data_IF_652573281282
#
_entry.id   IF_652573281282
#
_cell.length_a   1.000
_cell.length_b   1.000
_cell.length_c   1.000
_cell.angle_alpha   90.00
_cell.angle_beta   90.00
_cell.angle_gamma   90.00
#
_symmetry.space_group_name_H-M   'P 1'
#
loop_
_entity.id
_entity.type
_entity.pdbx_description
1 polymer ?
#
# COMPACT_ATOMS: atom_id res chain seq x y z
N UNK A 1 2.19 4.13 23.49
CA UNK A 1 2.21 4.42 24.77
C UNK A 1 2.83 5.72 25.05
N UNK A 2 2.99 5.86 26.48
CA UNK A 2 2.90 7.07 27.22
C UNK A 2 4.44 6.60 27.19
N UNK A 3 5.88 7.34 26.79
CA UNK A 3 6.88 7.11 27.14
C UNK A 3 7.60 6.87 28.51
N UNK A 4 6.56 7.99 29.37
CA UNK A 4 6.56 7.89 31.20
C UNK A 4 6.36 6.25 31.47
N UNK A 5 5.41 5.14 31.03
CA UNK A 5 5.00 4.15 31.50
C UNK A 5 5.94 2.78 30.75
N UNK A 6 6.93 3.27 29.78
CA UNK A 6 7.75 2.27 29.41
C UNK A 6 8.52 2.40 30.21
N UNK A 7 9.33 3.55 30.26
CA UNK A 7 10.79 3.62 31.34
C UNK A 7 10.21 3.27 32.60
N UNK A 8 9.23 3.15 33.12
CA UNK A 8 8.82 2.83 34.36
C UNK A 8 8.60 1.13 34.41
N UNK A 9 8.54 0.89 33.61
CA UNK A 9 8.63 -0.65 33.35
C UNK A 9 10.29 -1.23 33.41
N UNK A 10 11.18 -0.41 32.16
CA UNK A 10 12.10 -1.03 32.25
C UNK A 10 13.13 -0.68 33.58
N UNK A 11 12.60 0.35 34.42
CA UNK A 11 13.40 0.68 35.60
C UNK A 11 13.11 -0.41 36.58
N UNK A 12 11.53 -1.29 36.03
CA UNK A 12 11.21 -2.34 37.49
C UNK A 12 11.73 -3.43 37.33
N UNK A 13 12.41 -3.54 36.19
CA UNK A 13 13.14 -4.98 35.65
C UNK A 13 14.53 -5.40 36.95
N UNK A 14 14.47 -6.72 36.98
CA UNK A 14 15.57 -7.21 38.03
C UNK A 14 16.51 -7.08 37.89
N UNK A 15 17.54 -6.45 38.89
CA UNK A 15 18.90 -5.98 38.41
C UNK A 15 19.02 -4.68 38.19
N UNK A 16 17.53 -4.06 37.38
CA UNK A 16 18.18 -3.03 36.89
C UNK A 16 18.70 -1.98 38.27
N UNK A 17 17.89 -1.81 39.52
CA UNK A 17 18.37 -1.12 40.71
C UNK A 17 19.93 -1.18 41.27
N UNK A 18 20.45 -2.48 40.73
CA UNK A 18 22.14 -2.74 41.55
C UNK A 18 23.05 -2.50 40.47
N UNK A 19 22.75 -2.07 39.22
CA UNK A 19 23.49 -1.19 38.18
C UNK A 19 23.83 0.17 38.28
N UNK A 20 25.14 0.83 38.09
CA UNK A 20 25.55 1.71 38.82
C UNK A 20 24.43 3.35 37.74
N UNK A 21 24.73 3.99 38.24
CA UNK A 21 23.47 4.93 37.41
C UNK A 21 24.33 5.83 36.17
N UNK A 22 25.44 5.64 36.06
CA UNK A 22 25.86 5.83 34.80
C UNK A 22 25.57 4.92 33.27
N UNK A 23 25.43 3.53 33.69
CA UNK A 23 25.21 2.42 33.40
C UNK A 23 23.79 2.39 32.66
N UNK A 24 22.75 3.05 34.02
CA UNK A 24 21.57 2.78 33.57
C UNK A 24 20.92 3.35 32.30
N UNK A 25 21.11 4.66 31.51
CA UNK A 25 21.06 5.25 30.38
C UNK A 25 21.58 4.13 29.42
N UNK A 26 22.86 3.64 29.51
CA UNK A 26 22.61 2.26 28.33
C UNK A 26 21.60 1.41 28.26
N UNK A 27 21.01 1.09 29.49
CA UNK A 27 19.67 -0.55 29.62
C UNK A 27 18.06 0.67 28.81
N UNK A 28 17.87 1.46 29.08
CA UNK A 28 17.29 2.12 29.08
C UNK A 28 17.43 2.61 27.72
N UNK A 29 18.24 2.89 26.89
CA UNK A 29 18.69 3.02 25.16
C UNK A 29 18.50 1.86 24.71
N UNK A 30 18.78 0.91 24.78
CA UNK A 30 18.57 -0.27 24.43
C UNK A 30 17.39 -0.92 24.28
N UNK A 31 16.61 -0.64 25.24
CA UNK A 31 15.30 -0.90 25.27
C UNK A 31 14.68 -0.18 24.71
N UNK A 32 14.42 1.14 24.31
CA UNK A 32 14.09 2.14 23.95
C UNK A 32 13.84 1.57 22.42
N UNK A 33 15.35 1.86 21.82
CA UNK A 33 15.90 1.19 20.89
C UNK A 33 15.17 0.25 19.64
N UNK A 34 15.46 -0.91 20.67
CA UNK A 34 14.67 -2.10 20.35
C UNK A 34 13.32 -2.22 20.11
N UNK A 35 12.41 -1.59 21.13
CA UNK A 35 10.84 -1.62 20.82
C UNK A 35 11.02 -0.67 19.64
N UNK A 36 11.09 0.37 19.87
CA UNK A 36 10.83 1.31 18.01
C UNK A 36 11.19 0.40 17.23
N UNK A 37 12.65 -0.06 17.11
CA UNK A 37 12.56 -1.12 15.35
C UNK A 37 11.76 -2.13 15.44
N UNK A 38 11.58 -2.82 16.53
CA UNK A 38 10.81 -3.99 16.44
C UNK A 38 8.92 -3.90 15.79
N UNK A 39 8.63 -2.08 16.55
CA UNK A 39 7.49 -1.91 16.06
C UNK A 39 7.44 -1.63 14.61
N UNK A 40 8.75 -0.91 14.31
CA UNK A 40 8.83 -0.37 12.96
C UNK A 40 8.71 -1.80 11.93
N UNK A 41 9.35 -2.79 12.58
CA UNK A 41 9.66 -4.02 11.66
C UNK A 41 8.01 -4.75 11.20
N UNK A 42 7.63 -4.96 12.44
CA UNK A 42 6.31 -5.08 12.18
C UNK A 42 4.98 -4.17 11.39
N UNK A 43 5.10 -3.36 11.84
CA UNK A 43 4.72 -2.11 10.78
C UNK A 43 4.96 -2.33 8.99
N UNK A 44 6.21 -2.64 8.89
CA UNK A 44 6.54 -2.79 7.80
C UNK A 44 5.91 -3.79 7.01
N UNK A 45 5.94 -5.47 7.62
CA UNK A 45 6.25 -6.24 7.58
C UNK A 45 4.28 -6.36 6.90
N UNK A 46 3.18 -5.89 8.27
CA UNK A 46 1.94 -6.09 8.02
C UNK A 46 1.59 -4.88 7.36
N UNK A 47 1.28 -3.99 6.81
CA UNK A 47 1.22 -2.61 6.18
C UNK A 47 1.65 -2.89 4.85
N UNK A 48 0.47 -3.76 3.68
CA UNK A 48 0.83 -3.48 2.49
C UNK A 48 1.46 -2.07 1.79
N UNK A 49 1.14 -0.76 2.54
CA UNK A 49 0.97 0.23 1.53
C UNK A 49 2.09 1.09 2.30
N UNK A 50 2.46 2.09 1.89
CA UNK A 50 3.41 3.07 1.90
C UNK A 50 2.45 4.76 2.99
N UNK A 51 2.71 4.41 3.98
CA UNK A 51 2.41 6.38 4.45
C UNK A 51 2.80 7.28 3.63
N UNK A 52 1.77 8.12 3.27
CA UNK A 52 2.47 9.33 2.04
C UNK A 52 2.87 8.62 0.87
N UNK A 53 2.39 7.47 0.34
CA UNK A 53 2.74 7.16 -0.84
C UNK A 53 1.86 7.01 -1.89
N UNK A 54 2.19 6.74 -3.09
CA UNK A 54 0.91 6.40 -4.05
C UNK A 54 0.26 4.70 -3.79
N UNK A 55 -0.80 4.72 -3.82
CA UNK A 55 -1.13 3.68 -3.07
C UNK A 55 -1.81 2.99 -4.29
N UNK A 56 -2.23 4.13 -5.53
CA UNK A 56 -3.09 3.56 -6.59
C UNK A 56 -3.10 4.46 -7.49
N UNK A 57 -3.21 3.86 -8.86
CA UNK A 57 -2.79 4.74 -9.70
C UNK A 57 -4.11 4.28 -11.17
N UNK A 58 -4.77 5.09 -11.10
CA UNK A 58 -5.89 4.76 -12.65
C UNK A 58 -5.64 5.58 -13.53
N UNK A 59 -5.60 4.82 -14.92
CA UNK A 59 -5.97 6.02 -16.00
C UNK A 59 -7.16 5.50 -17.01
N UNK A 60 -7.45 6.24 -17.34
CA UNK A 60 -9.15 6.86 -18.36
C UNK A 60 -8.22 7.27 -19.64
N UNK A 61 -8.73 6.10 -20.95
CA UNK A 61 -8.73 6.99 -22.08
C UNK A 61 -9.96 6.92 -22.51
N UNK A 62 -10.33 8.31 -23.44
CA UNK A 62 -11.36 7.78 -23.86
C UNK A 62 -11.22 8.34 -25.49
N UNK A 63 -11.71 8.25 -26.36
CA UNK A 63 -12.29 8.62 -27.60
C UNK A 63 -13.64 8.54 -28.14
N UNK A 64 -14.55 8.91 -29.12
CA UNK A 64 -15.63 8.73 -29.42
C UNK A 64 -14.91 8.54 -31.46
N UNK A 65 -16.39 8.03 -31.93
CA UNK A 65 -16.33 7.75 -33.59
C UNK A 65 -17.76 7.76 -33.47
N UNK A 66 -18.08 8.58 -34.71
CA UNK A 66 -19.83 8.27 -35.15
C UNK A 66 -21.05 8.30 -33.96
N UNK A 67 -20.23 8.93 -32.87
CA UNK A 67 -21.45 8.77 -31.44
C UNK A 67 -21.25 7.71 -30.55
N UNK A 68 -20.57 6.76 -31.28
CA UNK A 68 -19.81 5.77 -30.09
C UNK A 68 -18.77 6.15 -29.36
N UNK A 69 -19.12 5.66 -28.18
CA UNK A 69 -18.07 5.95 -27.08
C UNK A 69 -17.25 5.19 -26.79
N UNK A 70 -15.76 4.52 -26.66
CA UNK A 70 -14.40 3.86 -26.64
C UNK A 70 -13.94 4.17 -25.20
N UNK A 71 -13.85 3.31 -24.28
CA UNK A 71 -13.24 3.85 -22.91
C UNK A 71 -12.17 2.69 -22.73
N UNK A 72 -10.68 2.88 -22.52
CA UNK A 72 -9.80 2.19 -21.88
C UNK A 72 -9.62 2.25 -20.14
N UNK A 73 -9.57 1.51 -19.65
CA UNK A 73 -9.60 1.74 -18.08
C UNK A 73 -8.37 0.84 -17.53
N UNK A 74 -7.16 1.76 -17.01
CA UNK A 74 -6.04 0.89 -16.64
C UNK A 74 -6.12 1.28 -14.94
N UNK A 75 -5.54 0.55 -14.28
CA UNK A 75 -5.82 0.09 -12.78
C UNK A 75 -4.69 -0.81 -12.16
N UNK A 76 -3.71 0.10 -11.30
CA UNK A 76 -2.88 -0.60 -10.93
C UNK A 76 -2.71 0.08 -9.37
N UNK A 77 -2.76 -0.99 -8.29
CA UNK A 77 -2.29 -1.38 -7.20
C UNK A 77 -1.54 -1.27 -7.29
N UNK A 78 -0.15 -0.73 -5.96
CA UNK A 78 0.76 -0.76 -5.30
C UNK A 78 1.10 -1.17 -4.12
N UNK A 79 0.24 -2.08 -4.04
CA UNK A 79 0.53 -3.00 -2.29
C UNK A 79 2.17 -3.49 -2.98
N UNK A 80 3.15 -2.86 -1.76
CA UNK A 80 4.28 -3.97 -1.61
C UNK A 80 4.29 -4.76 -1.09
N UNK A 81 3.26 -5.85 -0.56
CA UNK A 81 3.06 -7.34 -0.03
C UNK A 81 2.61 -8.16 -1.47
N UNK A 82 2.69 -9.34 -1.71
CA UNK A 82 2.55 -9.94 -3.10
C UNK A 82 0.95 -10.26 -2.25
N UNK A 83 0.27 -9.97 -3.29
CA UNK A 83 -1.52 -10.35 -2.93
C UNK A 83 -1.67 -11.47 -3.94
N UNK A 84 -2.57 -12.47 -3.43
CA UNK A 84 -3.30 -13.64 -4.01
C UNK A 84 -3.89 -13.34 -5.28
N UNK A 85 -3.96 -11.89 -5.21
CA UNK A 85 -5.25 -11.39 -6.24
C UNK A 85 -4.31 -10.13 -7.54
N UNK A 86 -4.92 -9.80 -8.62
CA UNK A 86 -3.94 -8.93 -9.28
C UNK A 86 -4.36 -8.04 -8.97
N UNK A 87 -3.46 -7.29 -9.35
CA UNK A 87 -2.49 -5.75 -8.86
C UNK A 87 -2.36 -4.80 -10.36
N UNK A 88 -2.61 -5.44 -11.35
CA UNK A 88 -2.69 -4.61 -12.49
C UNK A 88 -3.96 -5.33 -13.44
N UNK A 89 -4.47 -4.25 -13.81
CA UNK A 89 -6.01 -4.35 -14.55
C UNK A 89 -5.97 -3.53 -15.72
N UNK A 90 -6.37 -4.06 -16.82
CA UNK A 90 -6.81 -3.47 -18.56
C UNK A 90 -8.52 -3.55 -18.56
N UNK A 91 -9.21 -2.51 -18.47
CA UNK A 91 -10.23 -2.74 -19.42
C UNK A 91 -11.21 -1.94 -20.05
N UNK A 92 -11.84 -2.43 -21.73
CA UNK A 92 -12.03 -1.80 -22.18
C UNK A 92 -13.86 -2.02 -22.66
N UNK A 93 -14.18 -0.86 -22.81
CA UNK A 93 -15.64 -0.49 -23.20
C UNK A 93 -15.75 0.43 -24.50
N UNK A 94 -16.87 -0.25 -25.01
CA UNK A 94 -17.83 0.65 -26.05
C UNK A 94 -19.01 0.20 -25.42
N UNK A 95 -19.51 2.19 -25.42
CA UNK A 95 -21.14 2.53 -25.12
C UNK A 95 -21.15 1.95 -23.74
N UNK A 96 -20.10 1.85 -22.57
CA UNK A 96 -20.16 1.18 -21.52
C UNK A 96 -20.65 -0.39 -21.53
N UNK A 97 -20.55 -0.88 -22.40
CA UNK A 97 -20.71 -2.50 -22.30
C UNK A 97 -19.30 -2.73 -22.65
N UNK A 98 -18.55 -3.92 -21.68
CA UNK A 98 -17.58 -4.38 -21.46
C UNK A 98 -17.24 -5.36 -22.67
N UNK A 99 -15.85 -4.70 -23.08
CA UNK A 99 -15.59 -5.79 -23.90
C UNK A 99 -14.14 -6.67 -23.92
N UNK A 100 -13.61 -6.26 -23.05
CA UNK A 100 -12.44 -7.26 -22.40
C UNK A 100 -12.02 -6.47 -21.77
N UNK A 101 -11.31 -8.00 -20.37
CA UNK A 101 -10.57 -7.62 -19.19
C UNK A 101 -9.37 -8.36 -19.47
N UNK A 102 -8.29 -7.79 -18.78
CA UNK A 102 -7.42 -8.37 -18.42
C UNK A 102 -6.25 -7.93 -17.47
N UNK A 103 -5.59 -8.90 -16.76
CA UNK A 103 -5.18 -8.34 -15.29
C UNK A 103 -4.21 -9.44 -14.64
N UNK A 104 -3.23 -8.72 -14.37
CA UNK A 104 -1.99 -9.38 -14.00
C UNK A 104 -1.88 -9.31 -12.04
N UNK A 105 -1.34 -10.31 -11.95
CA UNK A 105 -0.25 -10.77 -10.29
C UNK A 105 0.94 -9.77 -10.13
N UNK A 106 1.63 -9.54 -11.12
CA UNK A 106 2.77 -8.31 -11.48
C UNK A 106 1.92 -6.58 -11.50
N UNK A 107 3.15 -6.03 -11.22
CA UNK A 107 2.80 -4.51 -11.37
C UNK A 107 3.47 -4.22 -12.80
N UNK A 108 2.48 -4.44 -13.59
CA UNK A 108 2.89 -3.73 -14.91
C UNK A 108 3.09 -2.71 -15.40
N UNK A 109 3.14 -1.68 -16.52
CA UNK A 109 3.00 -0.49 -16.73
C UNK A 109 1.83 -0.47 -17.87
N UNK A 110 1.09 0.25 -18.16
CA UNK A 110 -0.03 0.89 -18.95
C UNK A 110 0.36 0.13 -20.05
N UNK A 111 1.55 0.32 -20.60
CA UNK A 111 2.09 -0.22 -22.62
C UNK A 111 1.97 -1.53 -22.07
N UNK A 112 2.37 -2.22 -21.03
CA UNK A 112 2.79 -3.83 -20.74
C UNK A 112 1.32 -4.65 -20.73
N UNK A 113 0.31 -3.82 -20.14
CA UNK A 113 -0.95 -4.36 -20.01
C UNK A 113 -1.87 -3.61 -21.16
N UNK A 114 -1.47 -3.15 -21.99
CA UNK A 114 -2.20 -2.77 -23.24
C UNK A 114 -1.91 -4.08 -24.07
N UNK A 115 -0.47 -4.44 -24.51
CA UNK A 115 -0.24 -5.48 -25.08
C UNK A 115 -0.82 -6.66 -24.68
N UNK A 116 -0.96 -7.05 -23.73
CA UNK A 116 -1.66 -7.67 -23.13
C UNK A 116 -3.11 -8.07 -23.55
N UNK A 117 -4.00 -6.79 -23.10
CA UNK A 117 -5.21 -6.86 -23.28
C UNK A 117 -5.46 -6.72 -24.99
N UNK A 118 -4.51 -6.19 -26.05
CA UNK A 118 -4.92 -6.60 -27.43
C UNK A 118 -4.59 -8.04 -27.57
N UNK A 119 -3.74 -8.62 -26.93
CA UNK A 119 -4.12 -10.18 -27.24
C UNK A 119 -4.92 -11.09 -26.67
N UNK A 120 -5.53 -10.54 -25.54
CA UNK A 120 -6.85 -11.14 -24.94
C UNK A 120 -8.02 -10.80 -26.02
N UNK A 121 -7.99 -9.26 -26.10
CA UNK A 121 -9.41 -8.91 -27.17
C UNK A 121 -9.01 -9.82 -28.53
N UNK A 122 -7.90 -9.89 -29.00
CA UNK A 122 -7.94 -10.60 -30.35
C UNK A 122 -8.20 -12.47 -30.16
N UNK A 123 -8.21 -13.07 -28.85
CA UNK A 123 -8.87 -14.06 -28.37
C UNK A 123 -10.11 -14.32 -28.45
N UNK A 124 -10.59 -13.82 -28.16
CA UNK A 124 -12.40 -13.54 -27.91
C UNK A 124 -13.19 -13.64 -29.21
N UNK A 125 -12.70 -13.57 -30.50
CA UNK A 125 -12.68 -13.18 -31.53
C UNK A 125 -13.42 -14.00 -32.95
N UNK A 126 -14.49 -14.95 -32.10
CA UNK A 126 -15.37 -16.18 -32.74
C UNK A 126 -16.74 -16.02 -33.24
N UNK A 127 -17.22 -15.23 -32.44
CA UNK A 127 -18.82 -14.86 -32.97
C UNK A 127 -19.50 -13.36 -32.83
N UNK A 128 -19.22 -12.54 -32.12
CA UNK A 128 -19.59 -10.68 -32.00
C UNK A 128 -18.51 -10.12 -31.86
N UNK A 129 -18.23 -8.92 -32.98
CA UNK A 129 -17.22 -8.03 -32.49
C UNK A 129 -18.18 -6.84 -31.95
N UNK A 130 -17.55 -6.37 -30.55
CA UNK A 130 -17.61 -5.09 -30.80
C UNK A 130 -15.83 -4.06 -31.00
N UNK A 131 -16.10 -3.54 -32.14
CA UNK A 131 -14.80 -2.84 -32.63
C UNK A 131 -14.27 -1.95 -31.66
N UNK A 132 -13.22 -2.09 -31.49
CA UNK A 132 -12.57 -0.99 -30.26
C UNK A 132 -11.37 -0.26 -31.41
N UNK A 133 -11.16 1.15 -31.12
CA UNK A 133 -10.06 2.18 -31.95
C UNK A 133 -8.49 1.83 -31.45
N UNK A 134 -8.30 0.07 -31.77
CA UNK A 134 -6.62 0.17 -30.97
C UNK A 134 -5.64 0.79 -31.12
N UNK A 135 -5.53 1.26 -32.38
CA UNK A 135 -4.70 2.18 -33.19
C UNK A 135 -4.44 3.53 -32.51
N UNK A 136 -5.79 3.92 -31.93
CA UNK A 136 -6.31 4.94 -31.73
C UNK A 136 -5.63 5.05 -30.10
N UNK A 137 -5.98 3.86 -29.10
CA UNK A 137 -5.39 3.72 -28.15
C UNK A 137 -4.00 3.42 -27.96
N UNK A 138 -3.14 2.72 -28.96
CA UNK A 138 -2.27 2.58 -28.31
C UNK A 138 -1.36 3.64 -28.55
N UNK A 139 -1.49 4.87 -29.54
CA UNK A 139 -1.06 5.77 -29.75
C UNK A 139 -0.93 6.95 -27.80
N UNK A 140 -2.26 7.36 -28.06
CA UNK A 140 -2.78 7.64 -26.64
C UNK A 140 -2.00 7.10 -25.35
N UNK A 141 -1.71 5.60 -25.41
CA UNK A 141 -0.85 4.65 -24.22
C UNK A 141 0.55 5.15 -24.40
N UNK A 142 0.83 5.41 -25.54
CA UNK A 142 2.43 5.55 -26.37
C UNK A 142 2.63 7.54 -25.49
N UNK A 143 1.87 8.14 -25.92
CA UNK A 143 1.93 9.60 -25.82
C UNK A 143 1.68 10.38 -24.50
N UNK A 144 0.77 9.40 -23.93
CA UNK A 144 0.20 9.33 -22.34
C UNK A 144 -0.42 10.99 -22.02
N UNK A 145 -1.14 11.62 -23.45
CA UNK A 145 -1.79 12.61 -22.93
C UNK A 145 -2.34 12.82 -23.90
N UNK A 146 -3.79 13.74 -23.65
CA UNK A 146 -4.80 13.84 -24.50
C UNK A 146 -4.40 14.46 -25.94
N UNK A 147 -5.45 14.15 -27.09
CA UNK A 147 -4.74 14.81 -28.34
C UNK A 147 -5.73 14.33 -29.21
N UNK A 148 -6.19 15.46 -30.37
CA UNK A 148 -7.14 15.50 -31.14
C UNK A 148 -6.03 15.31 -32.52
N UNK A 149 -7.17 14.46 -33.30
CA UNK A 149 -6.52 14.03 -35.07
C UNK A 149 -7.97 14.95 -35.31
N UNK A 150 -7.85 14.31 -36.93
CA UNK A 150 -8.85 15.02 -37.62
C UNK A 150 -10.21 14.28 -37.79
N UNK A 151 -10.10 12.64 -37.07
CA UNK A 151 -11.24 11.85 -37.04
C UNK A 151 -11.58 11.92 -35.45
N UNK A 152 -10.80 11.94 -34.75
CA UNK A 152 -11.08 11.48 -33.25
C UNK A 152 -10.21 12.52 -31.88
N UNK A 153 -11.62 12.81 -31.21
CA UNK A 153 -10.54 13.45 -29.85
C UNK A 153 -10.21 12.06 -28.46
N UNK A 154 -9.22 12.39 -28.00
CA UNK A 154 -8.55 11.51 -27.41
C UNK A 154 -9.16 12.18 -26.30
N UNK A 155 -9.24 11.71 -25.18
CA UNK A 155 -9.30 12.31 -23.78
C UNK A 155 -8.08 11.48 -22.84
N UNK A 156 -7.19 11.89 -21.89
CA UNK A 156 -6.74 11.03 -21.14
C UNK A 156 -6.55 11.79 -19.82
N UNK A 157 -7.15 10.74 -18.65
CA UNK A 157 -6.89 11.15 -17.40
C UNK A 157 -6.47 10.48 -16.63
N UNK A 158 -6.02 11.05 -15.44
CA UNK A 158 -4.82 10.20 -14.57
C UNK A 158 -5.24 10.34 -13.28
N UNK A 159 -5.07 9.75 -12.86
CA UNK A 159 -5.37 9.82 -10.85
C UNK A 159 -4.48 9.00 -10.29
N UNK A 160 -3.68 9.56 -9.64
CA UNK A 160 -3.04 8.53 -8.61
C UNK A 160 -3.15 9.08 -7.33
N UNK A 161 -3.72 8.05 -6.50
CA UNK A 161 -4.23 8.27 -4.98
C UNK A 161 -2.91 7.73 -4.02
N UNK A 162 -2.55 9.09 -2.90
CA UNK A 162 -1.77 8.43 -2.03
C UNK A 162 -2.69 7.93 -0.82
N UNK A 163 -1.91 7.20 -0.30
CA UNK A 163 -1.97 6.54 1.69
C UNK A 163 -2.03 7.50 2.12
N UNK A 164 -2.50 7.50 2.93
CA UNK A 164 -2.62 9.02 4.12
C UNK A 164 -1.70 8.17 5.32
N UNK A 165 -1.15 9.05 5.90
CA UNK A 165 -0.13 8.90 7.20
C UNK A 165 -1.29 7.94 8.26
N UNK A 166 -0.55 6.69 8.57
CA UNK A 166 -1.58 6.24 9.59
C UNK A 166 -0.85 7.14 11.15
N UNK A 167 -0.23 7.16 11.25
CA UNK A 167 0.02 8.16 12.41
C UNK A 167 -1.22 9.18 12.98
N UNK A 168 -1.73 9.93 12.17
CA UNK A 168 -2.77 10.46 11.70
C UNK A 168 -4.27 9.98 11.84
N UNK A 169 -4.59 8.59 11.61
CA UNK A 169 -5.18 7.94 11.67
C UNK A 169 -6.08 7.58 13.08
N UNK A 170 -7.35 7.93 13.78
CA UNK A 170 -7.39 7.89 15.24
C UNK A 170 -9.35 6.89 15.05
N UNK A 171 -9.31 6.36 15.81
CA UNK A 171 -10.59 5.67 15.87
C UNK A 171 -10.55 4.32 15.71
N UNK A 172 -11.64 3.31 15.33
CA UNK A 172 -11.92 1.63 15.20
C UNK A 172 -11.34 1.86 14.05
N UNK A 173 -10.93 0.60 13.71
CA UNK A 173 -10.73 -0.04 11.76
C UNK A 173 -11.78 0.58 11.21
N UNK A 174 -13.33 0.59 11.30
CA UNK A 174 -14.25 1.52 10.33
C UNK A 174 -14.09 2.81 10.29
N UNK A 175 -13.89 3.89 10.80
CA UNK A 175 -13.34 5.10 10.94
C UNK A 175 -11.92 5.22 10.30
N UNK A 176 -11.20 4.35 10.34
CA UNK A 176 -10.08 3.94 9.78
C UNK A 176 -10.40 3.94 8.26
N UNK A 177 -11.33 2.81 8.01
CA UNK A 177 -11.92 2.38 6.87
C UNK A 177 -12.31 3.78 5.82
N UNK A 178 -13.45 3.94 6.65
CA UNK A 178 -14.14 5.57 5.78
C UNK A 178 -12.62 6.31 5.82
N UNK A 179 -12.37 7.39 6.75
CA UNK A 179 -11.26 7.85 6.99
C UNK A 179 -10.20 7.76 5.51
N UNK A 180 -9.80 6.49 5.28
CA UNK A 180 -8.54 6.42 4.50
C UNK A 180 -9.62 6.82 2.43
N UNK A 181 -11.08 6.24 2.24
CA UNK A 181 -11.62 6.18 1.48
C UNK A 181 -12.55 7.56 1.03
N UNK A 182 -11.97 8.17 2.02
CA UNK A 182 -12.71 10.04 1.55
C UNK A 182 -11.51 10.29 1.27
N UNK A 183 -10.38 10.30 1.88
CA UNK A 183 -9.23 10.94 1.42
C UNK A 183 -8.33 10.57 -0.03
N UNK A 184 -8.85 9.27 -0.42
CA UNK A 184 -8.61 8.83 -1.77
C UNK A 184 -9.56 8.99 -2.86
N UNK A 185 -10.75 9.26 -2.50
CA UNK A 185 -11.99 10.10 -3.29
C UNK A 185 -11.66 11.10 -3.63
N UNK A 186 -11.55 12.19 -2.30
CA UNK A 186 -10.73 13.41 -2.56
C UNK A 186 -9.27 13.71 -3.94
N UNK A 187 -8.73 12.88 -3.84
CA UNK A 187 -7.53 12.66 -4.61
C UNK A 187 -8.03 12.17 -6.44
N UNK A 188 -9.33 10.93 -5.99
CA UNK A 188 -9.52 10.55 -7.49
C UNK A 188 -10.31 11.38 -7.95
N UNK A 189 -11.54 11.70 -7.47
CA UNK A 189 -12.66 12.41 -8.17
C UNK A 189 -12.58 13.69 -8.80
N UNK A 190 -11.49 14.52 -8.26
CA UNK A 190 -11.58 15.78 -9.34
C UNK A 190 -10.56 15.60 -10.53
N UNK A 191 -9.68 14.20 -10.33
CA UNK A 191 -8.45 14.14 -11.85
C UNK A 191 -9.62 13.25 -12.78
N UNK A 192 -10.70 12.81 -12.45
CA UNK A 192 -11.09 11.56 -13.13
C UNK A 192 -12.78 12.42 -14.02
N UNK A 193 -13.13 13.68 -12.99
CA UNK A 193 -14.27 14.17 -13.18
C UNK A 193 -15.15 13.52 -13.98
N UNK A 194 -15.84 13.49 -15.41
CA UNK A 194 -16.81 12.44 -16.12
C UNK A 194 -16.31 11.28 -16.39
N UNK A 195 -15.21 10.83 -16.12
CA UNK A 195 -15.10 9.64 -16.30
C UNK A 195 -15.34 8.66 -14.95
N UNK A 196 -15.49 9.03 -14.08
CA UNK A 196 -15.95 8.40 -12.73
C UNK A 196 -16.78 7.37 -12.61
N UNK A 197 -17.88 7.04 -13.37
CA UNK A 197 -18.89 6.27 -13.61
C UNK A 197 -17.83 5.01 -14.50
N UNK A 198 -17.71 5.76 -15.73
CA UNK A 198 -16.77 4.30 -16.25
C UNK A 198 -15.75 3.51 -15.84
N UNK A 199 -14.90 4.55 -14.76
CA UNK A 199 -14.01 4.03 -13.42
C UNK A 199 -14.54 3.32 -12.84
N UNK A 200 -15.95 3.65 -12.33
CA UNK A 200 -16.75 2.93 -11.15
C UNK A 200 -17.05 1.30 -11.59
N UNK A 201 -17.52 1.60 -12.72
CA UNK A 201 -17.82 0.17 -13.37
C UNK A 201 -16.55 -0.43 -13.23
N UNK A 202 -15.68 -0.17 -14.36
CA UNK A 202 -14.62 -0.90 -14.28
C UNK A 202 -13.80 -1.20 -12.74
N UNK A 203 -14.19 -0.68 -12.16
CA UNK A 203 -13.62 -1.10 -10.75
C UNK A 203 -14.38 -2.49 -9.89
N UNK A 204 -15.83 -2.73 -10.58
CA UNK A 204 -16.39 -4.12 -10.32
C UNK A 204 -15.92 -5.25 -11.03
N UNK A 205 -15.20 -4.95 -11.80
CA UNK A 205 -14.42 -5.65 -12.94
C UNK A 205 -12.63 -6.14 -12.51
N UNK A 206 -12.63 -5.35 -11.33
CA UNK A 206 -10.71 -4.93 -11.57
C UNK A 206 -10.96 -5.36 -9.57
N UNK A 207 -11.47 -6.46 -8.75
CA UNK A 207 -11.98 -6.87 -7.66
C UNK A 207 -11.93 -5.76 -6.53
N UNK A 208 -12.50 -5.00 -7.43
CA UNK A 208 -12.57 -3.58 -6.20
C UNK A 208 -11.34 -3.03 -5.93
N UNK A 209 -10.49 -2.47 -6.60
CA UNK A 209 -8.89 -2.58 -6.46
C UNK A 209 -9.12 -0.72 -5.48
N UNK A 210 -10.17 0.12 -5.81
CA UNK A 210 -10.32 0.94 -5.54
C UNK A 210 -10.27 1.12 -4.23
N UNK A 211 -11.04 0.27 -3.67
CA UNK A 211 -11.24 0.14 -2.06
C UNK A 211 -10.23 -0.76 -1.77
N UNK A 212 -9.38 -1.28 -2.06
CA UNK A 212 -8.33 -2.43 -1.51
C UNK A 212 -7.43 -2.40 -0.38
N UNK A 213 -7.05 -0.78 -0.64
CA UNK A 213 -6.14 -0.14 -0.15
C UNK A 213 -6.34 0.29 1.13
N UNK A 214 -7.71 0.81 1.38
CA UNK A 214 -8.55 1.34 2.52
C UNK A 214 -8.84 -0.03 3.45
N UNK A 215 -9.24 -0.98 2.56
CA UNK A 215 -9.85 -2.33 3.32
C UNK A 215 -8.61 -3.47 4.58
N UNK A 216 -7.68 -3.07 3.57
CA UNK A 216 -6.11 -4.24 4.17
C UNK A 216 -5.24 -2.86 5.36
N UNK A 217 -5.68 -1.52 4.97
CA UNK A 217 -4.80 -1.01 5.76
C UNK A 217 -5.86 -0.96 7.22
N UNK A 218 -7.75 -0.88 7.30
CA UNK A 218 -7.87 -0.65 7.81
C UNK A 218 -7.72 -2.04 9.11
N UNK A 219 -7.69 -3.35 8.07
CA UNK A 219 -7.55 -4.36 8.89
C UNK A 219 -5.88 -4.67 9.95
N UNK A 220 -5.38 -3.92 8.65
CA UNK A 220 -3.61 -3.73 9.84
C UNK A 220 -3.39 -3.08 10.82
N UNK A 221 -4.29 -2.05 10.73
CA UNK A 221 -4.84 -0.96 12.35
C UNK A 221 -5.48 -1.52 13.17
N UNK A 222 -6.13 -2.64 12.69
CA UNK A 222 -6.62 -3.27 13.96
C UNK A 222 -5.72 -4.35 14.68
N UNK A 223 -4.44 -4.56 14.19
CA UNK A 223 -3.53 -5.58 14.45
C UNK A 223 -2.79 -4.24 15.30
N UNK A 224 -2.27 -3.23 15.34
CA UNK A 224 -1.21 -2.57 15.20
C UNK A 224 -1.27 -2.47 17.23
N UNK A 225 -2.40 -2.82 17.74
CA UNK A 225 -2.60 -2.68 19.29
C UNK A 225 -1.60 -4.30 19.52
N UNK A 226 -1.94 -5.44 19.33
CA UNK A 226 -0.70 -6.48 19.55
C UNK A 226 0.58 -6.26 19.00
N UNK A 227 0.64 -5.39 17.77
CA UNK A 227 2.25 -5.30 17.15
C UNK A 227 2.65 -4.14 18.50
N UNK A 228 2.03 -3.19 18.93
CA UNK A 228 2.81 -2.51 19.98
C UNK A 228 2.88 -2.85 21.15
N UNK A 229 2.05 -3.97 21.55
CA UNK A 229 2.42 -4.87 22.92
C UNK A 229 3.68 -5.92 22.43
N UNK A 230 3.82 -7.02 21.66
CA UNK A 230 4.96 -7.11 20.97
C UNK A 230 6.59 -6.37 21.20
N UNK A 231 6.43 -5.37 20.50
CA UNK A 231 7.51 -4.77 20.15
C UNK A 231 7.66 -4.18 21.58
N UNK A 232 6.90 -3.94 22.61
CA UNK A 232 7.24 -3.52 24.40
C UNK A 232 7.31 -4.65 24.79
N UNK A 233 7.58 -5.89 24.59
CA UNK A 233 8.21 -7.36 25.08
C UNK A 233 9.34 -7.61 25.20
N UNK A 234 9.49 -7.01 23.11
CA UNK A 234 11.13 -7.50 22.68
C UNK A 234 12.19 -6.36 23.32
N UNK A 235 11.49 -5.08 23.20
CA UNK A 235 11.97 -3.79 23.81
C UNK A 235 13.02 -4.79 25.28
N UNK A 236 11.66 -5.02 26.36
CA UNK A 236 12.26 -5.44 27.70
C UNK A 236 13.03 -6.16 27.89
N UNK A 237 12.75 -7.22 26.94
CA UNK A 237 13.66 -8.65 26.86
C UNK A 237 15.16 -8.30 26.59
N UNK A 238 15.17 -7.18 25.79
CA UNK A 238 16.55 -6.27 25.27
C UNK A 238 17.12 -5.78 26.31
N UNK A 239 16.35 -4.71 27.06
CA UNK A 239 17.34 -4.21 28.41
C UNK A 239 17.30 -5.25 29.29
N UNK A 240 16.34 -6.16 29.69
CA UNK A 240 17.05 -7.33 30.83
C UNK A 240 18.58 -8.05 30.30
N UNK A 241 18.32 -8.47 29.49
CA UNK A 241 19.73 -9.04 28.25
C UNK A 241 21.05 -7.67 28.54
N UNK A 242 20.81 -6.39 28.57
CA UNK A 242 21.53 -5.32 29.09
C UNK A 242 21.96 -5.50 30.27
N UNK A 243 20.87 -5.73 31.00
CA UNK A 243 21.11 -5.41 32.66
C UNK A 243 22.26 -6.86 32.54
N UNK A 244 22.10 -8.42 32.46
CA UNK A 244 22.75 -9.24 33.01
C UNK A 244 23.95 -9.48 32.20
N UNK A 245 23.86 -8.82 30.99
CA UNK A 245 25.51 -8.47 30.24
C UNK A 245 26.59 -7.36 31.40
N UNK A 246 25.86 -5.91 31.57
CA UNK A 246 26.42 -5.91 32.81
C UNK A 246 26.83 -5.98 33.65
N UNK A 247 25.94 -6.95 34.67
CA UNK A 247 26.22 -7.68 35.21
C UNK A 247 27.37 -8.88 35.26
N UNK A 248 27.37 -9.38 34.46
CA UNK A 248 28.26 -10.42 34.05
C UNK A 248 29.64 -9.48 33.47
N UNK A 249 29.94 -8.34 33.49
CA UNK A 249 31.17 -7.82 32.87
C UNK A 249 31.39 -7.21 34.36
N UNK A 250 30.45 -7.02 35.09
CA UNK A 250 31.27 -6.93 36.61
C UNK A 250 31.27 -7.89 37.86
N UNK A 251 30.93 -9.09 37.06
CA UNK A 251 31.39 -10.23 38.03
C UNK A 251 32.87 -10.57 38.71
N UNK A 252 33.05 -11.00 39.53
CA UNK A 252 34.46 -11.75 39.60
C UNK A 252 34.78 -13.20 38.30
N UNK A 253 33.73 -13.36 38.34
CA UNK A 253 33.68 -14.50 36.81
C UNK A 253 34.07 -13.96 35.54
N UNK A 254 34.02 -13.18 35.54
CA UNK A 254 34.38 -12.58 33.72
C UNK A 254 35.81 -12.60 33.95
N UNK A 255 37.40 -12.32 34.52
CA UNK A 255 38.36 -12.79 34.76
C UNK A 255 38.38 -14.48 34.78
N UNK A 256 37.47 -15.02 35.43
CA UNK A 256 38.14 -16.55 35.49
C UNK A 256 37.87 -17.32 34.08
N UNK A 257 36.69 -16.85 33.13
CA UNK A 257 36.59 -17.15 31.70
C UNK A 257 37.23 -16.86 30.46
N UNK A 258 38.67 -15.51 30.80
CA UNK A 258 39.29 -15.32 29.39
C UNK A 258 40.95 -16.31 30.17
N UNK A 259 40.90 -17.08 31.52
CA UNK A 259 41.98 -17.91 31.74
C UNK A 259 41.44 -19.30 31.27
N UNK A 260 40.48 -20.04 30.60
CA UNK A 260 39.90 -21.32 29.76
C UNK A 260 40.25 -21.15 28.39
#
# INVERSE_FOLDING_TARGET
MNKSVYLEKIESLEGFSTIKNDERQSVIDAGMDAMEHEFNRLTAEKFPYSPNAPCLEIHHIHTSDDGVSYDLVYMKDMARIKTDKPVTYMIGFNDHALVATVSDLEQKKVSEMFDLFVKAYRQQSDEEFIDLPLSVFAKAVQQREAYKSEKHVVLYRKAIANMPDYSNIKGSSNEALTFIKDYQGAEILPNLSSAIEIVLHANAFADNVINRSARLTSNAIAEVGMMKEQAVAYGLKTASSKIAEIQLRGSKLAGMAGMF
#
